data_IF_920353159058
#
_entry.id   IF_920353159058
#
_cell.length_a   1.000
_cell.length_b   1.000
_cell.length_c   1.000
_cell.angle_alpha   90.00
_cell.angle_beta   90.00
_cell.angle_gamma   90.00
#
_symmetry.space_group_name_H-M   'P 1'
#
loop_
_entity.id
_entity.type
_entity.pdbx_description
1 polymer ?
#
# COMPACT_ATOMS: atom_id res chain seq x y z
N UNK A 1 -3.78 34.31 6.15
CA UNK A 1 -4.19 33.34 5.76
C UNK A 1 -3.20 32.04 6.15
N UNK A 2 -3.47 31.73 7.44
CA UNK A 2 -2.13 30.40 8.11
C UNK A 2 -2.74 29.59 8.97
N UNK A 3 -4.23 29.25 8.61
CA UNK A 3 -4.66 27.75 9.59
C UNK A 3 -4.82 26.88 8.81
N UNK A 4 -4.47 26.25 7.55
CA UNK A 4 -4.49 25.02 7.23
C UNK A 4 -3.44 24.11 8.02
N UNK A 5 -1.93 24.29 8.03
CA UNK A 5 -1.02 23.53 7.97
C UNK A 5 -1.25 23.26 9.59
N UNK A 6 -2.48 23.55 10.70
CA UNK A 6 -1.81 23.45 12.30
C UNK A 6 -3.03 21.97 12.29
N UNK A 7 -4.10 22.05 11.18
CA UNK A 7 -5.28 20.90 11.61
C UNK A 7 -4.66 19.29 11.18
N UNK A 8 -3.60 19.51 10.15
CA UNK A 8 -3.41 18.17 9.61
C UNK A 8 -1.87 17.52 10.32
N UNK A 9 -1.72 18.52 11.73
CA UNK A 9 -0.76 17.48 12.52
C UNK A 9 -1.44 16.38 14.13
N UNK A 10 -3.08 17.00 14.20
CA UNK A 10 -3.83 16.17 15.13
C UNK A 10 -4.10 15.35 14.46
N UNK A 11 -4.12 14.98 13.19
CA UNK A 11 -4.34 13.47 13.12
C UNK A 11 -4.21 12.18 13.71
N UNK A 12 -4.74 11.20 14.16
CA UNK A 12 -4.54 10.03 14.71
C UNK A 12 -3.16 8.91 14.48
N UNK A 13 -2.72 9.35 13.34
CA UNK A 13 -2.28 8.42 12.27
C UNK A 13 -1.55 8.73 12.10
N UNK A 14 -0.48 9.69 12.59
CA UNK A 14 0.49 9.98 13.16
C UNK A 14 1.99 10.32 11.97
N UNK A 15 1.45 11.35 11.13
CA UNK A 15 2.22 11.72 9.90
C UNK A 15 3.09 12.81 10.60
N UNK A 16 4.43 12.61 11.09
CA UNK A 16 5.37 13.19 11.54
C UNK A 16 5.65 14.46 10.50
N UNK A 17 6.27 15.58 10.46
CA UNK A 17 6.61 16.61 9.67
C UNK A 17 8.16 16.34 8.68
N UNK A 18 8.22 15.04 8.72
CA UNK A 18 9.85 15.01 8.02
C UNK A 18 9.56 14.14 6.53
N UNK A 19 9.36 15.33 5.57
CA UNK A 19 9.58 14.92 3.70
C UNK A 19 10.50 14.05 3.39
N UNK A 20 10.27 12.83 3.40
CA UNK A 20 11.27 11.46 2.68
C UNK A 20 12.54 12.47 1.85
N UNK A 21 12.16 13.40 1.05
CA UNK A 21 13.31 14.12 0.47
C UNK A 21 14.67 15.11 1.49
N UNK A 22 14.53 15.22 2.55
CA UNK A 22 15.47 15.42 3.92
C UNK A 22 15.86 14.59 4.21
N UNK A 23 16.04 13.48 3.91
CA UNK A 23 16.74 12.07 4.50
C UNK A 23 17.99 11.59 3.87
N UNK A 24 19.27 11.27 4.64
CA UNK A 24 20.20 10.56 3.86
C UNK A 24 19.68 9.73 3.45
N UNK A 25 19.92 9.30 2.48
CA UNK A 25 19.65 8.32 1.22
C UNK A 25 19.42 6.61 1.94
N UNK A 26 20.85 6.77 3.14
CA UNK A 26 20.73 5.41 3.83
C UNK A 26 20.05 5.29 5.08
N UNK A 27 19.10 6.24 5.57
CA UNK A 27 18.50 6.30 6.89
C UNK A 27 17.01 6.25 6.38
N UNK A 28 17.01 6.49 5.03
CA UNK A 28 14.94 6.79 4.72
C UNK A 28 14.85 5.47 3.90
N UNK A 29 15.57 4.11 3.45
CA UNK A 29 15.08 3.71 2.17
C UNK A 29 14.89 3.94 1.31
N UNK A 30 14.98 3.36 -0.17
CA UNK A 30 15.02 3.95 -1.18
C UNK A 30 13.54 4.95 -1.30
N UNK A 31 13.33 5.85 -2.49
CA UNK A 31 12.22 6.66 -2.90
C UNK A 31 10.88 5.47 -3.12
N UNK A 32 11.76 4.40 -3.62
CA UNK A 32 10.34 3.59 -4.56
C UNK A 32 10.06 2.72 -3.45
N UNK A 33 10.88 3.04 -2.18
CA UNK A 33 10.14 1.63 -1.22
C UNK A 33 8.84 2.68 -0.20
N UNK A 34 8.80 4.08 -0.79
CA UNK A 34 7.85 5.29 0.27
C UNK A 34 6.22 4.61 -0.49
N UNK A 35 5.48 4.65 0.48
CA UNK A 35 4.16 4.70 0.41
C UNK A 35 3.50 5.65 0.31
N UNK A 36 2.10 5.30 -0.50
CA UNK A 36 1.39 6.95 -0.86
C UNK A 36 -0.30 6.86 -1.08
N UNK A 37 -0.96 7.46 -0.56
CA UNK A 37 -2.47 7.16 -0.95
C UNK A 37 -3.19 7.08 0.46
N UNK A 38 -4.45 6.88 0.10
CA UNK A 38 -5.40 6.14 1.43
C UNK A 38 -5.04 5.04 1.16
N UNK A 39 -4.67 3.37 0.69
CA UNK A 39 -4.36 2.23 0.79
C UNK A 39 -2.71 2.11 1.08
N UNK A 40 -1.56 3.24 0.79
CA UNK A 40 -0.78 2.89 1.34
C UNK A 40 0.05 1.85 0.27
N UNK A 41 0.02 2.24 -0.84
CA UNK A 41 1.03 1.27 -1.65
C UNK A 41 2.39 2.11 -2.34
N UNK A 42 3.33 1.39 -2.10
CA UNK A 42 4.81 1.86 -2.39
C UNK A 42 4.76 2.13 -4.16
N UNK A 43 5.68 3.12 -4.10
CA UNK A 43 5.83 3.72 -5.55
C UNK A 43 6.45 2.31 -6.62
N UNK A 44 7.34 1.80 -5.86
CA UNK A 44 7.78 0.94 -6.67
C UNK A 44 6.58 -0.36 -6.98
N UNK A 45 5.19 -0.84 -6.31
CA UNK A 45 4.28 -1.55 -6.75
C UNK A 45 3.01 -0.95 -7.58
N UNK A 46 3.75 0.24 -7.35
CA UNK A 46 2.87 1.38 -8.24
C UNK A 46 2.77 1.54 -9.22
N UNK A 47 4.32 1.27 -9.84
CA UNK A 47 4.57 0.99 -10.92
C UNK A 47 4.91 0.02 -11.51
N UNK A 48 4.83 -1.05 -10.67
CA UNK A 48 4.33 -2.61 -11.24
C UNK A 48 3.26 -2.58 -12.21
N UNK A 49 2.41 -2.38 -11.37
CA UNK A 49 0.93 -2.51 -11.89
C UNK A 49 0.61 -1.57 -13.28
N UNK A 50 1.61 -0.73 -12.76
CA UNK A 50 1.16 0.61 -14.17
C UNK A 50 2.09 -0.06 -15.63
N UNK A 51 2.96 -0.88 -15.07
CA UNK A 51 3.53 -1.38 -16.51
C UNK A 51 4.70 -1.20 -16.58
N UNK A 52 5.27 -0.28 -15.52
CA UNK A 52 6.51 0.64 -15.46
C UNK A 52 7.52 -1.06 -15.31
N UNK A 53 8.85 -0.80 -15.72
CA UNK A 53 9.90 -1.79 -15.14
C UNK A 53 10.47 -0.82 -13.53
N UNK A 54 10.00 -1.34 -12.32
CA UNK A 54 10.50 -0.73 -11.09
C UNK A 54 11.91 -0.57 -10.84
N UNK A 55 12.80 -1.58 -11.63
CA UNK A 55 14.54 -1.29 -11.47
C UNK A 55 14.90 0.00 -12.26
N UNK A 56 14.20 0.39 -13.13
CA UNK A 56 14.51 1.43 -14.24
C UNK A 56 13.59 2.66 -14.68
N UNK A 57 13.06 2.91 -13.16
CA UNK A 57 12.26 3.96 -12.77
C UNK A 57 12.82 5.90 -12.87
N UNK A 58 12.87 6.24 -13.73
CA UNK A 58 12.63 8.02 -13.95
C UNK A 58 12.13 8.62 -12.96
N UNK A 59 12.72 10.25 -12.87
CA UNK A 59 12.18 11.12 -11.81
C UNK A 59 10.57 11.64 -12.19
N UNK A 60 10.76 11.23 -13.48
CA UNK A 60 9.61 11.45 -14.29
C UNK A 60 8.41 10.73 -13.99
N UNK A 61 8.75 9.00 -14.45
CA UNK A 61 8.23 8.08 -13.90
C UNK A 61 7.53 7.99 -12.46
N UNK A 62 8.42 8.42 -11.36
CA UNK A 62 7.91 8.55 -10.12
C UNK A 62 6.76 9.08 -9.96
N UNK A 63 7.28 10.70 -10.58
CA UNK A 63 6.34 11.83 -9.91
C UNK A 63 4.71 11.27 -10.46
N UNK A 64 4.35 10.41 -11.45
CA UNK A 64 3.52 10.24 -12.50
C UNK A 64 2.60 9.27 -11.39
N UNK A 65 3.80 7.87 -11.20
CA UNK A 65 3.15 7.15 -9.75
C UNK A 65 2.72 7.58 -8.73
N UNK A 66 3.43 8.40 -8.10
CA UNK A 66 3.29 8.99 -6.66
C UNK A 66 1.43 10.13 -7.07
N UNK A 67 1.81 10.43 -8.10
CA UNK A 67 0.12 11.45 -8.36
C UNK A 67 -0.78 10.48 -8.76
N UNK A 68 -0.74 9.23 -9.66
CA UNK A 68 -2.13 8.29 -9.42
C UNK A 68 -2.02 7.87 -8.32
N UNK A 69 -1.06 7.38 -6.99
CA UNK A 69 -1.38 6.96 -5.86
C UNK A 69 -2.09 7.98 -4.86
N UNK A 70 -1.93 9.46 -5.45
CA UNK A 70 -2.63 10.33 -3.92
C UNK A 70 -4.02 10.27 -4.82
N UNK A 71 -4.34 10.05 -5.75
CA UNK A 71 -6.08 10.18 -6.54
C UNK A 71 -6.61 8.63 -5.93
N UNK A 72 -7.62 9.29 -5.06
CA UNK A 72 -8.09 7.49 -4.84
C UNK A 72 -8.89 6.96 -5.46
N UNK A 73 -9.43 7.09 -6.37
CA UNK A 73 -9.99 6.55 -7.64
C UNK A 73 -8.63 5.19 -8.21
N UNK A 74 -8.16 5.55 -8.60
CA UNK A 74 -6.24 5.38 -9.26
C UNK A 74 -6.19 5.20 -7.99
N UNK A 75 -5.48 4.98 -7.08
CA UNK A 75 -5.39 4.02 -5.31
C UNK A 75 -5.77 2.87 -5.46
N UNK A 76 -6.99 3.21 -5.34
CA UNK A 76 -8.07 2.26 -5.61
C UNK A 76 -7.78 0.76 -6.37
N UNK A 77 -7.54 1.55 -7.85
CA UNK A 77 -7.38 0.67 -8.69
C UNK A 77 -6.45 -0.01 -9.02
N UNK A 78 -4.58 0.47 -8.47
CA UNK A 78 -3.29 0.34 -8.66
C UNK A 78 -3.72 -0.99 -7.38
N UNK A 79 -4.28 -0.92 -6.19
CA UNK A 79 -4.26 -1.74 -5.00
C UNK A 79 -4.79 -2.71 -5.50
N UNK A 80 -5.95 -3.06 -5.97
CA UNK A 80 -6.79 -3.95 -6.84
C UNK A 80 -6.07 -4.93 -7.40
N UNK A 81 -4.98 -4.10 -8.64
CA UNK A 81 -4.03 -4.70 -10.03
C UNK A 81 -3.07 -5.61 -8.98
N UNK A 82 -2.54 -4.73 -8.05
CA UNK A 82 -1.22 -5.06 -6.65
C UNK A 82 -2.00 -6.73 -6.22
N UNK A 83 -2.96 -6.24 -5.79
CA UNK A 83 -3.65 -7.78 -4.78
C UNK A 83 -3.93 -8.65 -6.00
N UNK A 84 -3.98 -8.49 -7.07
CA UNK A 84 -4.27 -9.41 -7.99
C UNK A 84 -2.59 -9.91 -9.10
N UNK A 85 -2.39 -9.76 -8.71
CA UNK A 85 -0.58 -10.06 -9.11
C UNK A 85 -0.20 -10.67 -7.83
N UNK A 86 -0.17 -10.96 -6.74
CA UNK A 86 0.18 -11.27 -5.20
C UNK A 86 -0.79 -12.67 -5.15
N UNK A 87 -2.21 -12.69 -5.75
CA UNK A 87 -3.26 -14.00 -5.66
C UNK A 87 -2.18 -14.76 -7.34
N UNK A 88 -2.22 -14.28 -7.84
CA UNK A 88 -1.58 -15.27 -9.38
C UNK A 88 -0.23 -15.44 -8.72
N UNK A 89 0.77 -15.08 -7.81
CA UNK A 89 1.62 -15.67 -7.28
C UNK A 89 1.73 -16.89 -5.89
N UNK A 90 0.10 -17.27 -6.23
CA UNK A 90 0.01 -17.83 -4.43
C UNK A 90 -0.72 -19.12 -4.87
N UNK A 91 -0.52 -20.10 -4.01
CA UNK A 91 -1.10 -21.55 -4.60
C UNK A 91 -2.88 -21.85 -4.68
N UNK A 92 -3.55 -20.42 -4.47
CA UNK A 92 -4.84 -20.04 -4.73
C UNK A 92 -5.06 -19.30 -5.92
N UNK A 93 -4.50 -19.12 -7.08
CA UNK A 93 -4.08 -18.37 -8.50
C UNK A 93 -5.38 -18.63 -9.08
N UNK A 94 -5.85 -19.49 -8.97
CA UNK A 94 -6.84 -20.51 -9.99
C UNK A 94 -8.13 -19.65 -8.62
N UNK A 95 -8.34 -19.59 -7.43
CA UNK A 95 -9.30 -19.81 -6.49
C UNK A 95 -10.24 -18.27 -7.51
N UNK A 96 -11.37 -18.63 -7.60
CA UNK A 96 -12.14 -17.16 -7.76
C UNK A 96 -12.47 -16.43 -6.70
N UNK A 97 -12.56 -15.01 -6.69
CA UNK A 97 -12.53 -14.02 -5.65
C UNK A 97 -14.01 -14.51 -4.58
N UNK A 98 -15.03 -14.78 -5.20
CA UNK A 98 -16.08 -14.84 -4.10
C UNK A 98 -16.15 -16.34 -3.77
N UNK A 99 -14.88 -17.01 -3.81
CA UNK A 99 -15.01 -18.67 -3.29
C UNK A 99 -13.42 -18.72 -2.20
N UNK A 100 -12.93 -17.38 -2.74
CA UNK A 100 -11.54 -17.38 -1.30
C UNK A 100 -12.15 -17.72 0.11
N UNK A 101 -10.87 -18.76 0.61
CA UNK A 101 -11.48 -18.67 1.82
C UNK A 101 -10.74 -17.73 3.07
N UNK A 102 -11.23 -17.23 4.07
CA UNK A 102 -10.83 -16.25 5.63
C UNK A 102 -8.80 -16.46 5.13
N UNK A 103 -8.63 -17.73 4.75
CA UNK A 103 -7.02 -17.78 5.38
C UNK A 103 -6.47 -17.51 3.61
N UNK A 104 -7.02 -17.65 2.90
CA UNK A 104 -6.60 -16.91 1.66
C UNK A 104 -6.43 -15.18 1.71
N UNK A 105 -7.32 -14.94 1.90
CA UNK A 105 -7.19 -13.19 2.58
C UNK A 105 -6.18 -12.55 3.76
N UNK A 106 -6.17 -13.48 4.53
CA UNK A 106 -4.78 -13.33 5.62
C UNK A 106 -3.68 -13.66 4.91
N UNK A 107 -3.47 -14.38 4.25
CA UNK A 107 -2.27 -15.03 3.04
C UNK A 107 -2.21 -13.48 2.39
N UNK A 108 -2.96 -12.95 1.51
CA UNK A 108 -2.76 -11.71 0.56
C UNK A 108 -2.38 -10.77 1.50
N UNK A 109 -3.21 -10.73 2.35
CA UNK A 109 -2.83 -9.48 3.55
C UNK A 109 -1.76 -9.04 4.13
N UNK A 110 -1.06 -10.61 4.29
CA UNK A 110 0.47 -10.58 5.01
C UNK A 110 1.23 -10.21 3.89
N UNK A 111 1.12 -10.89 2.58
CA UNK A 111 1.70 -10.44 1.38
C UNK A 111 1.93 -8.92 0.86
N UNK A 112 0.74 -8.50 1.09
CA UNK A 112 0.49 -6.85 0.58
C UNK A 112 1.54 -6.50 1.82
N UNK A 113 1.51 -6.28 2.79
CA UNK A 113 2.34 -5.68 4.03
C UNK A 113 3.48 -6.01 4.09
N UNK A 114 4.46 -7.39 3.93
CA UNK A 114 5.24 -7.74 4.13
C UNK A 114 5.99 -8.39 2.86
N UNK A 115 6.16 -7.99 1.49
CA UNK A 115 6.58 -8.17 0.39
C UNK A 115 6.88 -9.21 0.45
N UNK A 116 8.71 -9.37 0.29
CA UNK A 116 9.19 -10.54 -0.05
C UNK A 116 9.65 -11.47 1.41
N UNK A 117 8.90 -10.89 2.38
CA UNK A 117 8.98 -10.95 3.99
C UNK A 117 8.17 -11.31 4.17
N UNK A 118 6.61 -11.77 3.67
CA UNK A 118 5.23 -12.00 4.15
C UNK A 118 5.18 -13.35 5.30
N UNK A 119 6.21 -14.33 5.34
CA UNK A 119 6.32 -15.38 5.95
C UNK A 119 7.14 -15.00 7.18
N UNK A 120 7.34 -13.72 7.68
CA UNK A 120 7.82 -13.62 8.86
C UNK A 120 6.49 -12.96 9.84
N UNK A 121 6.91 -13.16 11.30
CA UNK A 121 6.10 -12.59 12.38
C UNK A 121 5.44 -11.78 12.18
N UNK A 122 5.79 -10.57 11.93
CA UNK A 122 4.99 -9.22 11.41
C UNK A 122 3.62 -9.26 10.49
N UNK A 123 4.34 -9.53 9.28
CA UNK A 123 3.35 -9.56 8.33
C UNK A 123 2.12 -10.50 8.52
N UNK A 124 2.47 -11.76 8.83
CA UNK A 124 1.58 -12.97 9.59
C UNK A 124 0.45 -12.25 10.37
N UNK A 125 1.06 -11.66 11.28
CA UNK A 125 0.41 -10.85 12.58
C UNK A 125 -0.51 -9.97 11.77
N UNK A 126 -0.17 -9.09 10.86
CA UNK A 126 -1.00 -8.24 9.83
C UNK A 126 -2.06 -9.33 9.25
N UNK A 127 -1.91 -9.99 8.64
CA UNK A 127 -2.76 -10.96 8.03
C UNK A 127 -3.94 -11.44 8.67
N UNK A 128 -3.34 -11.88 9.88
CA UNK A 128 -4.49 -12.66 11.09
C UNK A 128 -5.31 -11.53 11.65
N UNK A 129 -5.18 -10.22 11.76
CA UNK A 129 -5.46 -9.11 11.90
C UNK A 129 -6.81 -8.75 10.91
N UNK A 130 -6.48 -8.44 9.60
CA UNK A 130 -6.77 -7.95 8.60
C UNK A 130 -8.11 -7.60 8.76
N UNK A 131 -8.96 -8.33 8.96
CA UNK A 131 -10.66 -8.21 9.09
C UNK A 131 -10.79 -7.76 10.30
N UNK A 132 -10.20 -6.95 11.52
CA UNK A 132 -10.88 -6.57 12.68
C UNK A 132 -10.78 -5.60 12.57
N UNK A 133 -10.73 -4.54 11.42
CA UNK A 133 -11.26 -2.96 11.07
C UNK A 133 -12.35 -2.89 9.99
N UNK A 134 -12.73 -4.27 9.75
CA UNK A 134 -13.71 -4.08 8.65
C UNK A 134 -15.13 -3.98 9.50
N UNK A 135 -15.65 -4.11 10.14
CA UNK A 135 -16.99 -3.35 10.94
C UNK A 135 -16.56 -2.44 10.70
N UNK A 136 -16.07 -1.11 11.50
CA UNK A 136 -15.37 0.04 11.84
C UNK A 136 -15.68 0.81 9.97
N UNK A 137 -14.96 -0.42 9.40
CA UNK A 137 -14.84 0.24 7.81
C UNK A 137 -15.98 0.66 7.85
N UNK A 138 -17.16 -0.74 7.29
CA UNK A 138 -18.09 -0.61 6.72
C UNK A 138 -19.19 0.55 7.41
N UNK A 139 -19.09 0.61 8.95
CA UNK A 139 -19.94 1.95 9.65
C UNK A 139 -19.31 3.19 9.48
N UNK A 140 -17.93 3.62 8.99
CA UNK A 140 -18.18 4.60 8.11
C UNK A 140 -18.50 5.01 7.07
N UNK A 141 -18.61 4.03 6.05
CA UNK A 141 -19.43 4.05 4.33
C UNK A 141 -21.05 4.00 4.52
N UNK A 142 -21.57 4.17 5.84
CA UNK A 142 -22.96 4.37 5.98
C UNK A 142 -23.37 5.99 6.33
#
# INVERSE_FOLDING_TARGET
>A
MVDTIREQADAPWGLSPISPENLPWRLGGSPDETSFGPIAIQIRRGAEVLGYDPDSLTDHHRAIVEESLQDPGQNIFIASGYLAQLKAESEFADVPADKMTPAHYEELAARYNGGPYWEGDQPQAYGRGFGNHLENARDALR
#
